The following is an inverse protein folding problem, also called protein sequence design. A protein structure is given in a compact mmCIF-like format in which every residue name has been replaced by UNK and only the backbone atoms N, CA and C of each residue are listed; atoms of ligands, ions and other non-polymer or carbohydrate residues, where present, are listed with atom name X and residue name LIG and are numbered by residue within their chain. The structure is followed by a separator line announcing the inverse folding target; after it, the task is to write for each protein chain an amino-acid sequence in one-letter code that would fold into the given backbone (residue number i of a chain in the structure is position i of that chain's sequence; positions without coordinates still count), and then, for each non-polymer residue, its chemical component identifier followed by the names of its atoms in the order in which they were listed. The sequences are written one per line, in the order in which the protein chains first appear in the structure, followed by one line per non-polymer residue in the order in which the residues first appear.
data_IF_982736615194
#
_entry.id   IF_982736615194
#
_cell.length_a   1.000
_cell.length_b   1.000
_cell.length_c   1.000
_cell.angle_alpha   90.00
_cell.angle_beta   90.00
_cell.angle_gamma   90.00
#
_symmetry.space_group_name_H-M   'P 1'
#
loop_
_entity.id
_entity.type
_entity.pdbx_description
1 polymer ?
#
# COMPACT_ATOMS: atom_id res chain seq x y z
N UNK A 1 15.70 -5.17 -9.23
CA UNK A 1 15.07 -4.49 -10.24
C UNK A 1 14.07 -5.78 -10.76
N UNK A 2 12.89 -5.64 -11.03
CA UNK A 2 12.08 -6.35 -11.92
C UNK A 2 11.13 -5.42 -12.99
N UNK A 3 11.33 -5.21 -14.37
CA UNK A 3 10.86 -5.00 -15.30
C UNK A 3 9.93 -5.87 -15.67
N UNK A 4 8.60 -4.92 -16.02
CA UNK A 4 7.28 -6.26 -16.67
C UNK A 4 6.97 -5.34 -17.78
N UNK A 5 5.98 -5.39 -19.06
CA UNK A 5 6.27 -5.43 -20.17
C UNK A 5 4.27 -5.34 -19.75
N UNK A 6 3.82 -4.60 -20.04
CA UNK A 6 2.16 -4.48 -19.76
C UNK A 6 1.51 -4.38 -21.01
N UNK A 7 2.01 -3.23 -21.76
CA UNK A 7 1.50 -3.76 -23.04
C UNK A 7 2.55 -2.33 -23.59
N UNK A 8 2.26 -2.12 -25.30
CA UNK A 8 2.46 -1.32 -25.63
C UNK A 8 3.03 0.11 -25.22
N UNK A 9 2.53 0.53 -24.80
CA UNK A 9 2.45 2.03 -23.92
C UNK A 9 2.54 2.26 -22.43
N UNK A 10 2.72 0.69 -21.56
CA UNK A 10 2.37 0.58 -20.49
C UNK A 10 3.75 -0.29 -20.06
N UNK A 11 4.81 0.04 -19.58
CA UNK A 11 5.42 -1.10 -18.25
C UNK A 11 4.90 -0.88 -16.71
N UNK A 12 5.58 -1.87 -16.53
CA UNK A 12 4.93 -2.40 -14.87
C UNK A 12 6.79 -2.60 -14.34
N UNK A 13 7.16 -1.90 -12.97
CA UNK A 13 8.29 -1.86 -12.33
C UNK A 13 8.07 -2.51 -11.10
N UNK A 14 8.95 -3.38 -10.46
CA UNK A 14 9.07 -3.92 -8.99
C UNK A 14 10.59 -3.38 -8.89
N UNK A 15 10.60 -2.21 -7.61
CA UNK A 15 11.82 -2.31 -6.72
C UNK A 15 11.45 -2.58 -5.47
N UNK A 16 12.35 -3.26 -4.98
CA UNK A 16 12.48 -3.84 -4.02
C UNK A 16 13.00 -2.70 -2.92
N UNK A 17 13.00 -3.08 -1.39
CA UNK A 17 13.36 -2.28 -0.70
C UNK A 17 15.02 -2.08 -0.95
N UNK A 18 15.60 -3.19 -1.14
CA UNK A 18 16.79 -3.07 -1.08
C UNK A 18 17.60 -2.73 -2.29
N UNK A 19 16.67 -2.48 -3.80
CA UNK A 19 17.03 -1.61 -4.75
C UNK A 19 17.29 -0.24 -4.73
N UNK A 20 16.08 0.23 -3.57
CA UNK A 20 15.75 1.79 -3.39
C UNK A 20 17.06 2.15 -2.51
N UNK A 21 17.54 0.97 -1.50
CA UNK A 21 18.46 1.28 -0.80
C UNK A 21 20.04 1.25 -1.47
N UNK A 22 19.99 0.61 -2.33
CA UNK A 22 21.23 0.83 -3.15
C UNK A 22 21.50 2.01 -3.87
N UNK A 23 20.55 2.45 -3.97
CA UNK A 23 20.31 3.95 -5.06
C UNK A 23 20.05 4.98 -4.45
N UNK A 24 20.22 4.39 -2.65
CA UNK A 24 20.94 6.04 -1.42
C UNK A 24 19.14 6.76 -1.85
N UNK A 25 18.27 5.75 -2.47
CA UNK A 25 17.00 6.42 -1.36
C UNK A 25 15.90 5.63 -0.34
N UNK A 26 15.00 6.20 0.06
CA UNK A 26 14.12 5.74 1.04
C UNK A 26 13.05 6.06 0.82
N UNK A 27 11.90 5.74 1.27
CA UNK A 27 10.59 5.29 0.78
C UNK A 27 10.41 7.15 1.24
N UNK A 28 11.10 7.66 2.15
CA UNK A 28 10.65 8.85 2.48
C UNK A 28 10.96 10.04 1.11
N UNK A 29 12.38 9.55 0.70
CA UNK A 29 12.91 10.37 -0.25
C UNK A 29 11.88 10.45 -1.58
N UNK A 30 11.14 9.52 -2.11
CA UNK A 30 10.52 9.61 -3.00
C UNK A 30 9.14 10.24 -3.26
N UNK A 31 8.93 10.59 -1.79
CA UNK A 31 7.87 11.64 -2.03
C UNK A 31 8.16 13.15 -1.56
N UNK A 32 9.50 13.41 -1.10
CA UNK A 32 9.53 14.94 -0.80
C UNK A 32 10.85 15.31 -1.95
N UNK A 33 11.84 14.11 -2.78
CA UNK A 33 12.43 14.70 -3.43
C UNK A 33 12.90 14.63 -4.76
N UNK A 34 11.99 15.32 -5.48
CA UNK A 34 11.40 14.90 -7.05
C UNK A 34 12.95 15.08 -7.75
N UNK A 35 14.14 16.35 -7.47
CA UNK A 35 14.82 15.81 -8.14
C UNK A 35 15.63 14.37 -8.50
N UNK A 36 15.84 13.70 -6.86
CA UNK A 36 16.29 12.52 -7.20
C UNK A 36 15.43 11.19 -7.84
N UNK A 37 14.27 11.37 -7.49
CA UNK A 37 13.05 10.49 -8.28
C UNK A 37 13.40 10.67 -9.10
N UNK A 38 13.37 11.79 -10.04
CA UNK A 38 13.76 11.85 -11.59
C UNK A 38 14.82 11.34 -11.93
N UNK A 39 15.84 10.94 -11.68
CA UNK A 39 17.20 10.73 -11.85
C UNK A 39 16.07 8.98 -11.57
N UNK A 40 16.07 8.83 -10.63
CA UNK A 40 15.23 7.06 -10.81
C UNK A 40 14.66 6.49 -11.95
N UNK A 41 13.83 7.49 -12.09
CA UNK A 41 13.12 7.44 -13.48
C UNK A 41 13.78 7.24 -14.95
N UNK A 42 14.81 8.27 -14.76
CA UNK A 42 15.68 8.63 -16.16
C UNK A 42 16.43 6.89 -16.16
N UNK A 43 16.76 6.84 -15.05
CA UNK A 43 17.68 5.37 -15.05
C UNK A 43 16.99 4.11 -15.43
N UNK A 44 15.44 3.92 -15.10
CA UNK A 44 14.60 3.01 -15.58
C UNK A 44 13.91 3.09 -16.74
N UNK A 45 14.15 4.16 -17.18
CA UNK A 45 13.54 4.86 -18.36
C UNK A 45 14.73 4.04 -19.51
N UNK A 46 15.83 3.77 -19.47
CA UNK A 46 16.89 3.84 -19.90
C UNK A 46 17.01 2.00 -19.75
N UNK A 47 17.24 1.37 -18.85
CA UNK A 47 17.06 -0.31 -18.58
C UNK A 47 15.98 -0.69 -19.44
N UNK A 48 14.41 -0.01 -19.41
CA UNK A 48 13.46 -0.53 -19.86
C UNK A 48 13.55 -0.47 -21.55
N UNK A 49 13.91 1.09 -22.21
CA UNK A 49 14.26 0.98 -23.43
C UNK A 49 15.81 -0.55 -24.15
N UNK A 50 16.66 -0.66 -23.03
CA UNK A 50 17.76 -1.87 -22.79
C UNK A 50 16.99 -3.18 -23.20
N UNK A 51 16.13 -3.66 -22.14
CA UNK A 51 15.82 -4.74 -22.24
C UNK A 51 13.85 -5.02 -23.07
N UNK A 52 13.42 -4.10 -22.99
CA UNK A 52 12.14 -3.87 -23.54
C UNK A 52 12.17 -3.34 -25.27
N UNK A 53 13.00 -2.28 -25.48
CA UNK A 53 12.69 -1.39 -26.46
C UNK A 53 11.73 -0.63 -26.27
N UNK A 54 11.47 -0.32 -25.06
CA UNK A 54 10.30 0.92 -24.94
C UNK A 54 11.09 2.45 -25.22
N UNK A 55 11.02 3.09 -25.74
CA UNK A 55 11.03 4.45 -26.04
C UNK A 55 10.11 5.17 -25.43
N UNK A 56 11.07 6.10 -24.24
CA UNK A 56 10.36 7.32 -23.82
C UNK A 56 10.18 8.70 -24.96
N UNK A 57 9.93 8.46 -25.98
CA UNK A 57 9.32 9.86 -26.70
C UNK A 57 8.09 10.75 -26.54
N UNK A 58 8.01 11.28 -25.65
CA UNK A 58 7.10 12.00 -24.93
C UNK A 58 7.10 12.34 -23.48
N UNK A 59 5.54 13.00 -22.99
CA UNK A 59 5.12 12.91 -21.56
C UNK A 59 4.69 11.72 -21.32
N UNK A 60 4.71 10.96 -20.14
CA UNK A 60 4.60 9.84 -19.80
C UNK A 60 4.20 10.10 -18.20
N UNK A 61 2.99 9.58 -18.09
CA UNK A 61 2.13 9.12 -16.59
C UNK A 61 2.84 8.29 -15.70
N UNK A 62 3.04 8.39 -14.45
CA UNK A 62 3.87 7.69 -13.36
C UNK A 62 2.66 7.51 -12.57
N UNK A 63 2.52 6.33 -11.82
CA UNK A 63 1.53 5.76 -10.87
C UNK A 63 2.68 4.74 -10.12
N UNK A 64 2.58 4.97 -8.69
CA UNK A 64 3.44 4.65 -7.95
C UNK A 64 2.65 4.11 -6.72
N UNK A 65 2.53 2.92 -6.17
CA UNK A 65 1.88 1.94 -5.23
C UNK A 65 3.12 1.58 -4.43
N UNK A 66 2.93 1.56 -3.07
CA UNK A 66 3.81 1.03 -1.96
C UNK A 66 2.87 -0.23 -1.71
N UNK A 67 4.46 -1.62 -1.95
CA UNK A 67 3.73 -2.66 -1.29
C UNK A 67 4.02 -2.78 0.32
N UNK A 68 3.54 -3.28 1.29
CA UNK A 68 3.69 -3.13 2.69
C UNK A 68 4.76 -3.33 3.35
N UNK A 69 5.49 -4.74 2.74
CA UNK A 69 6.68 -5.26 2.99
C UNK A 69 7.48 -5.63 1.98
N UNK A 70 7.59 -5.52 0.81
CA UNK A 70 8.23 -6.15 -0.44
C UNK A 70 8.72 -5.11 -1.42
N UNK A 71 8.41 -3.59 -0.76
CA UNK A 71 9.02 -2.47 -1.73
C UNK A 71 7.96 -1.29 -2.09
N UNK A 72 8.14 -1.57 -3.76
CA UNK A 72 7.19 -0.23 -4.30
C UNK A 72 6.84 -1.13 -5.70
N UNK A 73 5.62 -0.89 -6.67
CA UNK A 73 5.62 -0.98 -8.13
C UNK A 73 5.07 0.29 -8.66
N UNK A 74 5.70 0.74 -9.64
CA UNK A 74 5.79 2.13 -10.51
C UNK A 74 5.22 1.24 -11.74
N UNK A 75 4.17 2.15 -11.79
CA UNK A 75 3.45 1.55 -13.44
C UNK A 75 3.83 3.20 -14.53
N UNK A 76 4.30 3.17 -15.23
CA UNK A 76 4.65 4.48 -16.38
C UNK A 76 4.01 3.88 -18.00
N UNK A 77 3.16 4.72 -17.83
CA UNK A 77 2.36 4.64 -19.33
C UNK A 77 2.86 5.74 -20.08
N UNK A 78 3.32 5.83 -21.76
CA UNK A 78 3.02 6.42 -22.39
C UNK A 78 2.21 6.75 -22.82
N UNK A 79 1.75 8.71 -22.70
CA UNK A 79 0.61 8.74 -23.69
C UNK A 79 1.38 9.00 -25.05
N UNK A 80 0.18 9.04 -26.22
CA UNK A 80 0.37 8.67 -27.15
C UNK A 80 -0.19 9.87 -27.89
N UNK A 81 0.14 11.17 -27.96
CA UNK A 81 0.07 12.43 -28.47
C UNK A 81 -0.46 12.38 -29.87
N UNK A 82 -2.26 12.14 -30.60
CA UNK A 82 -1.95 12.35 -31.95
C UNK A 82 -1.83 14.28 -31.72
N UNK A 83 -0.80 14.00 -32.78
CA UNK A 83 -0.31 15.56 -33.31
C UNK A 83 -1.20 16.52 -33.13
N UNK A 84 -1.08 17.69 -32.47
CA UNK A 84 -1.13 18.91 -33.37
C UNK A 84 -0.17 20.08 -32.28
N UNK A 85 0.40 20.36 -33.46
CA UNK A 85 1.13 22.14 -33.70
C UNK A 85 2.18 22.43 -32.63
N UNK A 86 3.59 22.81 -33.24
CA UNK A 86 4.36 23.87 -32.88
C UNK A 86 5.09 23.98 -31.46
N UNK A 87 5.33 23.59 -30.78
CA UNK A 87 6.29 23.42 -29.75
C UNK A 87 7.34 23.53 -30.06
N UNK A 88 8.46 23.71 -30.78
CA UNK A 88 10.16 23.39 -30.30
C UNK A 88 10.84 23.70 -29.57
N UNK A 89 10.37 24.07 -27.90
CA UNK A 89 10.72 24.68 -27.06
C UNK A 89 9.98 23.88 -25.63
N UNK A 90 9.30 22.78 -25.40
CA UNK A 90 8.82 21.76 -24.51
C UNK A 90 10.09 21.19 -24.04
N UNK A 91 11.35 21.95 -23.27
CA UNK A 91 12.43 21.04 -22.39
C UNK A 91 11.46 20.24 -21.73
N UNK A 92 11.86 18.89 -21.57
CA UNK A 92 12.29 18.59 -20.97
C UNK A 92 11.39 18.00 -19.60
N UNK A 93 10.25 17.95 -19.24
CA UNK A 93 8.59 18.25 -18.03
C UNK A 93 8.45 17.36 -18.20
N UNK A 94 8.68 15.89 -17.42
CA UNK A 94 7.79 15.05 -17.23
C UNK A 94 7.15 15.32 -16.21
N UNK A 95 5.78 15.66 -17.04
CA UNK A 95 4.84 16.08 -16.06
C UNK A 95 3.96 15.06 -14.92
N UNK A 96 4.53 14.94 -14.15
CA UNK A 96 4.24 14.06 -13.19
C UNK A 96 2.83 14.17 -11.95
N UNK A 97 1.68 13.19 -12.58
CA UNK A 97 0.34 12.83 -12.06
C UNK A 97 1.08 12.04 -11.19
N UNK A 98 1.12 12.14 -10.01
CA UNK A 98 1.54 10.80 -8.74
C UNK A 98 -0.58 10.74 -7.94
N UNK A 99 -0.72 9.84 -8.62
CA UNK A 99 -2.16 9.49 -7.64
C UNK A 99 -1.75 8.43 -6.66
N UNK A 100 -1.50 9.23 -5.45
CA UNK A 100 -1.15 8.54 -3.58
C UNK A 100 -2.54 7.79 -3.29
N UNK A 101 -2.08 6.23 -3.40
CA UNK A 101 -2.92 5.69 -2.18
C UNK A 101 -2.27 5.31 -1.18
N UNK A 102 -2.11 6.85 -0.40
CA UNK A 102 -1.67 6.57 1.22
C UNK A 102 -3.21 5.75 1.85
N UNK A 103 -2.90 4.69 1.79
CA UNK A 103 -4.08 4.25 2.34
C UNK A 103 -3.78 4.40 4.14
N UNK A 104 -4.14 5.47 4.71
CA UNK A 104 -4.25 5.95 6.07
C UNK A 104 -4.60 4.80 6.78
N UNK A 105 -4.98 3.89 6.44
CA UNK A 105 -5.77 2.60 6.92
C UNK A 105 -4.94 1.20 6.71
N UNK A 106 -5.27 0.56 7.50
CA UNK A 106 -4.58 -0.55 8.02
C UNK A 106 -5.67 -1.90 8.01
N UNK A 107 -5.44 -2.68 6.71
CA UNK A 107 -6.90 -4.06 6.33
C UNK A 107 -6.13 -4.96 6.65
N UNK A 108 -6.35 -5.92 7.72
CA UNK A 108 -5.67 -7.12 7.76
C UNK A 108 -6.92 -8.27 7.79
N UNK A 109 -7.25 -9.19 6.96
CA UNK A 109 -7.66 -10.26 7.19
C UNK A 109 -7.43 -11.56 7.92
N UNK A 110 -8.07 -12.48 8.57
CA UNK A 110 -8.12 -13.03 9.57
C UNK A 110 -8.73 -14.32 8.54
N UNK A 111 -8.03 -15.36 9.37
CA UNK A 111 -8.54 -17.16 8.79
C UNK A 111 -9.82 -17.26 9.83
N UNK A 112 -9.68 -17.24 10.86
CA UNK A 112 -10.95 -17.49 11.77
C UNK A 112 -10.96 -16.10 12.86
N UNK A 113 -12.25 -16.50 13.93
CA UNK A 113 -12.20 -15.18 14.72
C UNK A 113 -11.66 -15.55 16.04
N UNK A 114 -10.99 -16.71 16.12
CA UNK A 114 -10.09 -16.81 17.16
C UNK A 114 -8.79 -16.25 17.29
N UNK A 115 -8.38 -15.90 15.95
CA UNK A 115 -7.08 -14.89 15.51
C UNK A 115 -7.49 -13.89 16.17
N UNK A 116 -8.78 -13.02 15.37
CA UNK A 116 -9.16 -11.85 16.04
C UNK A 116 -8.99 -11.63 17.33
N UNK A 117 -9.42 -12.56 18.32
CA UNK A 117 -9.65 -12.45 19.55
C UNK A 117 -8.41 -12.50 19.95
N UNK A 118 -7.66 -13.20 19.70
CA UNK A 118 -6.22 -13.46 20.17
C UNK A 118 -5.68 -12.32 20.17
N UNK A 119 -4.98 -11.86 18.91
CA UNK A 119 -4.45 -9.99 18.70
C UNK A 119 -5.62 -9.15 19.74
N UNK A 120 -6.43 -9.57 19.81
CA UNK A 120 -7.31 -8.37 20.40
C UNK A 120 -7.25 -8.07 21.86
N UNK A 121 -7.10 -9.37 22.28
CA UNK A 121 -6.09 -9.05 23.63
C UNK A 121 -4.73 -8.96 23.83
N UNK A 122 -3.91 -9.00 22.94
CA UNK A 122 -2.58 -8.68 22.81
C UNK A 122 -2.67 -6.68 22.70
N UNK A 123 -3.28 -6.62 21.59
CA UNK A 123 -3.79 -4.91 21.05
C UNK A 123 -4.15 -4.57 22.72
N UNK A 124 -5.04 -4.84 23.11
CA UNK A 124 -5.50 -4.36 24.10
C UNK A 124 -4.92 -3.60 25.46
N UNK A 125 -4.07 -4.92 25.84
CA UNK A 125 -3.03 -4.73 26.46
C UNK A 125 -1.48 -3.59 26.47
N UNK A 126 -1.55 -3.44 25.28
CA UNK A 126 -0.66 -2.17 24.37
C UNK A 126 -1.42 -0.84 24.39
N UNK A 127 -2.91 -0.87 25.11
CA UNK A 127 -3.59 0.30 25.02
C UNK A 127 -4.23 0.37 23.70
N UNK A 128 -4.38 -0.38 22.62
CA UNK A 128 -4.95 -0.10 21.45
C UNK A 128 -6.55 -0.47 21.50
N UNK A 129 -7.45 0.04 21.30
CA UNK A 129 -8.85 0.04 21.66
C UNK A 129 -9.70 0.30 20.23
N UNK A 130 -9.13 0.87 19.40
CA UNK A 130 -9.81 1.30 18.37
C UNK A 130 -10.29 -0.29 17.37
N UNK A 131 -10.35 0.29 16.06
CA UNK A 131 -10.85 -0.51 14.53
C UNK A 131 -12.50 -1.15 14.30
N UNK A 132 -12.50 -1.38 12.96
CA UNK A 132 -13.78 -1.84 12.53
C UNK A 132 -13.41 -3.39 12.62
N UNK A 133 -14.56 -4.19 12.77
CA UNK A 133 -14.50 -6.07 12.55
C UNK A 133 -15.54 -6.17 11.44
N UNK A 134 -14.84 -6.53 10.30
CA UNK A 134 -16.32 -7.07 9.36
C UNK A 134 -15.76 -8.66 8.85
N UNK A 135 -17.15 -9.67 7.91
CA UNK A 135 -16.73 -11.07 7.74
C UNK A 135 -17.29 -10.85 6.03
N UNK A 136 -16.27 -11.39 5.67
CA UNK A 136 -16.71 -11.76 4.09
C UNK A 136 -15.96 -12.88 4.18
N UNK A 137 -16.66 -13.66 2.54
CA UNK A 137 -16.37 -15.35 1.79
C UNK A 137 -15.33 -15.78 3.30
N UNK A 138 -16.10 -16.01 4.22
CA UNK A 138 -15.59 -16.94 5.56
C UNK A 138 -14.40 -16.28 6.63
N UNK A 139 -14.04 -15.17 6.02
CA UNK A 139 -12.47 -14.38 6.66
C UNK A 139 -13.20 -13.44 7.24
N UNK A 140 -12.75 -12.76 7.90
CA UNK A 140 -12.68 -11.44 9.52
C UNK A 140 -11.65 -10.96 8.34
N UNK A 141 -12.26 -9.28 8.34
CA UNK A 141 -11.08 -8.35 8.18
C UNK A 141 -11.50 -7.39 9.20
N UNK A 142 -9.95 -6.71 9.53
CA UNK A 142 -9.67 -5.67 11.25
C UNK A 142 -9.09 -4.69 10.06
N UNK A 143 -10.15 -4.00 9.92
CA UNK A 143 -10.09 -2.26 9.55
C UNK A 143 -9.59 -1.41 10.63
N UNK A 144 -8.56 -0.54 10.56
CA UNK A 144 -7.73 0.45 11.97
C UNK A 144 -7.04 1.47 10.75
N UNK A 145 -7.67 3.11 11.61
CA UNK A 145 -7.41 4.02 11.52
C UNK A 145 -6.15 4.38 11.92
N UNK A 146 -5.03 4.97 11.35
CA UNK A 146 -3.86 5.46 11.74
C UNK A 146 -4.14 6.58 12.83
N UNK A 147 -5.03 6.90 13.25
CA UNK A 147 -5.32 8.16 14.59
C UNK A 147 -5.70 7.35 15.51
N UNK A 148 -5.83 6.36 15.47
CA UNK A 148 -5.95 5.66 16.76
C UNK A 148 -4.75 4.73 17.43
N UNK A 149 -3.93 5.15 16.64
CA UNK A 149 -2.79 4.10 16.88
C UNK A 149 -1.57 4.95 18.34
N UNK A 150 -2.34 5.98 19.27
CA UNK A 150 -1.43 7.25 19.77
C UNK A 150 -0.23 6.64 20.71
N UNK A 151 -0.33 4.90 20.69
CA UNK A 151 1.13 4.49 21.43
C UNK A 151 2.43 3.82 20.76
N UNK A 152 1.32 3.12 19.95
CA UNK A 152 2.98 2.03 18.93
C UNK A 152 3.32 2.52 17.80
N UNK A 153 4.48 2.44 17.65
CA UNK A 153 5.19 2.40 15.70
C UNK A 153 4.25 1.57 15.09
N UNK A 154 4.14 2.33 14.30
CA UNK A 154 2.98 1.83 12.74
C UNK A 154 4.12 0.21 12.47
N UNK A 155 5.02 0.26 12.50
CA UNK A 155 5.72 -0.94 11.75
C UNK A 155 5.86 -2.05 13.13
N UNK A 156 5.39 -1.69 14.34
CA UNK A 156 5.70 -2.79 15.70
C UNK A 156 3.88 -2.84 15.76
N UNK A 157 2.77 -2.29 15.50
CA UNK A 157 1.59 -2.51 15.26
C UNK A 157 1.70 -3.50 14.05
N UNK A 158 1.98 -3.04 12.83
CA UNK A 158 2.05 -4.00 11.76
C UNK A 158 2.89 -5.50 11.92
N UNK A 159 3.89 -5.74 12.60
CA UNK A 159 4.81 -6.69 13.13
C UNK A 159 3.54 -7.57 13.89
N UNK A 160 2.76 -6.76 14.95
CA UNK A 160 2.10 -7.64 15.85
C UNK A 160 0.31 -8.27 14.62
N UNK A 161 0.08 -7.99 13.85
CA UNK A 161 -0.58 -8.13 13.00
C UNK A 161 -0.43 -9.22 12.36
N UNK A 162 1.00 -9.21 11.63
CA UNK A 162 1.17 -10.27 10.43
C UNK A 162 1.57 -11.76 11.61
N UNK A 163 1.43 -11.63 12.75
CA UNK A 163 1.64 -13.18 13.68
C UNK A 163 0.31 -13.76 13.58
N UNK A 164 -0.83 -12.85 13.02
CA UNK A 164 -2.59 -13.60 13.65
C UNK A 164 -2.95 -13.51 11.74
N UNK A 165 -2.79 -12.69 10.94
CA UNK A 165 -3.42 -12.66 9.83
C UNK A 165 -2.71 -11.75 8.82
N UNK A 166 -2.93 -11.62 7.83
CA UNK A 166 -2.11 -11.20 6.09
C UNK A 166 -3.12 -9.83 6.12
N UNK A 167 -2.39 -9.17 5.43
CA UNK A 167 -2.74 -7.70 4.90
C UNK A 167 -3.67 -8.42 3.76
N UNK A 168 -5.09 -7.66 4.11
CA UNK A 168 -6.27 -8.20 2.69
C UNK A 168 -5.68 -7.93 1.28
N UNK A 169 -6.50 -8.67 0.36
CA UNK A 169 -6.01 -8.43 -1.19
C UNK A 169 -7.22 -7.62 -1.47
N UNK A 170 -8.22 -7.62 -1.08
CA UNK A 170 -9.58 -6.97 -1.28
C UNK A 170 -9.56 -5.42 -0.45
N UNK A 171 -9.72 -4.42 -1.10
CA UNK A 171 -10.30 -3.23 -0.90
C UNK A 171 -11.40 -2.95 0.41
N UNK A 172 -11.31 -1.94 1.26
CA UNK A 172 -12.23 -1.85 1.94
C UNK A 172 -13.64 -1.51 1.46
N UNK A 173 -13.97 -0.66 0.53
CA UNK A 173 -15.35 -0.91 -0.01
C UNK A 173 -15.58 -2.06 -0.75
N UNK A 174 -14.99 -2.97 -1.06
CA UNK A 174 -15.31 -4.29 -1.40
C UNK A 174 -16.24 -5.06 -0.42
N UNK A 175 -15.34 -4.88 0.84
CA UNK A 175 -16.06 -5.38 2.02
C UNK A 175 -16.89 -4.55 2.75
N UNK A 176 -16.95 -3.18 2.71
CA UNK A 176 -18.26 -2.52 3.09
C UNK A 176 -19.49 -3.16 1.67
N UNK A 177 -19.38 -2.70 0.65
CA UNK A 177 -19.99 -3.51 -0.21
C UNK A 177 -20.91 -4.62 0.08
N UNK A 178 -20.27 -5.94 -0.28
CA UNK A 178 -20.13 -7.58 -0.40
C UNK A 178 -20.59 -7.80 1.19
N UNK A 179 -19.67 -7.12 2.11
CA UNK A 179 -19.64 -8.11 3.65
C UNK A 179 -20.87 -7.49 4.48
N UNK A 180 -20.28 -7.77 5.61
CA UNK A 180 -21.18 -8.00 6.68
C UNK A 180 -19.91 -7.20 7.86
N UNK A 181 -20.58 -6.11 8.04
CA UNK A 181 -20.42 -5.80 9.26
C UNK A 181 -20.31 -6.53 10.82
N UNK A 182 -19.53 -6.69 11.42
CA UNK A 182 -19.80 -7.28 12.71
C UNK A 182 -19.27 -6.52 13.97
N UNK A 183 -18.73 -5.11 13.67
CA UNK A 183 -18.12 -4.11 15.19
C UNK A 183 -17.77 -3.26 14.31
N UNK A 184 -18.69 -1.84 14.17
CA UNK A 184 -18.55 -0.23 13.83
C UNK A 184 -17.44 0.23 14.41
N UNK A 185 -17.21 0.26 15.98
CA UNK A 185 -16.23 1.16 16.48
C UNK A 185 -15.46 0.22 17.32
N UNK A 186 -14.52 0.36 17.94
CA UNK A 186 -13.71 -0.14 18.95
C UNK A 186 -13.48 -1.15 19.26
N UNK A 187 -13.52 -2.14 17.81
CA UNK A 187 -13.54 -3.61 17.98
C UNK A 187 -12.40 -3.93 18.52
N UNK A 188 -11.42 -3.56 18.79
CA UNK A 188 -10.56 -4.40 19.69
C UNK A 188 -11.15 -4.71 21.51
N UNK A 189 -11.32 -3.29 21.50
CA UNK A 189 -11.91 -3.34 22.86
C UNK A 189 -13.43 -4.09 23.59
N UNK A 190 -14.13 -3.93 22.25
CA UNK A 190 -15.21 -4.79 22.78
C UNK A 190 -14.82 -6.75 22.38
N UNK A 191 -14.25 -6.85 21.40
CA UNK A 191 -14.04 -8.31 21.55
C UNK A 191 -12.82 -8.39 22.89
N UNK A 192 -12.26 -8.26 23.44
CA UNK A 192 -11.77 -8.35 24.62
C UNK A 192 -12.53 -8.17 25.39
N UNK A 193 -13.16 -7.60 25.71
CA UNK A 193 -14.48 -7.23 27.16
C UNK A 193 -15.39 -8.92 26.58
N UNK A 194 -16.32 -8.63 25.68
CA UNK A 194 -16.91 -10.85 25.28
C UNK A 194 -16.33 -11.62 25.42
N UNK A 195 -14.88 -11.72 24.93
CA UNK A 195 -14.42 -13.17 24.48
C UNK A 195 -13.46 -13.27 25.87
N UNK A 196 -12.79 -12.28 26.08
CA UNK A 196 -11.40 -12.21 27.29
C UNK A 196 -11.85 -12.40 28.40
N UNK A 197 -12.25 -10.98 29.01
CA UNK A 197 -12.77 -10.72 30.19
C UNK A 197 -13.62 -11.90 30.88
N UNK A 198 -14.61 -12.11 29.84
CA UNK A 198 -15.94 -12.77 30.11
C UNK A 198 -15.08 -14.49 30.26
N UNK A 199 -14.13 -15.56 30.04
CA UNK A 199 -13.05 -16.46 30.60
C UNK A 199 -12.85 -16.14 31.21
N UNK A 200 -12.27 -14.93 31.90
CA UNK A 200 -11.86 -14.80 33.52
C UNK A 200 -12.76 -15.06 34.68
N UNK A 201 -13.86 -14.98 34.31
CA UNK A 201 -15.19 -14.87 35.48
C UNK A 201 -15.93 -15.72 35.75
N UNK A 202 -15.69 -16.79 34.93
CA UNK A 202 -15.76 -18.54 34.71
C UNK A 202 -14.92 -19.33 35.22
#
# INVERSE_FOLDING_TARGET
MRLERLNYNKIKIFLTFDDLSERGLTKEDLWRNAPKVQQLFRDMMQEANKELGFEADGPIAVEVFSLQAQGMVVIVTKENQEMDTDDEFRDEFIEMQVTLDESEHILYEFATLDDVINLSNRLYNLGVTGGKLYTWDERFYLWVEEEEQIQLLKADFIAILAEYGNPSTATIYRIMEYGKELMDVNAIEQIHNYFVKKQNLS
#
